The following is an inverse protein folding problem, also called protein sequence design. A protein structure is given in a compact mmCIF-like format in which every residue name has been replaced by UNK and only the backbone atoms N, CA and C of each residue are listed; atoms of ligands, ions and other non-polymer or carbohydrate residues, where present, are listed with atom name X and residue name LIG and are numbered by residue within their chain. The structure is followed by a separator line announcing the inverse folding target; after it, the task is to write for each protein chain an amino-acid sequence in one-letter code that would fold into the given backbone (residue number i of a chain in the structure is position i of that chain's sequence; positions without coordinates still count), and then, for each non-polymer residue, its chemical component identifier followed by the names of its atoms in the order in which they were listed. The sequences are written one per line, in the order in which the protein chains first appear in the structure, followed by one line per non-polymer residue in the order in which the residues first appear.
data_IF_149101460430
#
_entry.id   IF_149101460430
#
_cell.length_a   1.000
_cell.length_b   1.000
_cell.length_c   1.000
_cell.angle_alpha   90.00
_cell.angle_beta   90.00
_cell.angle_gamma   90.00
#
_symmetry.space_group_name_H-M   'P 1'
#
loop_
_entity.id
_entity.type
_entity.pdbx_description
1 polymer ?
#
# COMPACT_ATOMS: atom_id res chain seq x y z
N UNK A 1 -12.26 9.85 17.53
CA UNK A 1 -11.34 9.63 16.19
C UNK A 1 -10.32 9.28 16.93
N UNK A 2 -10.11 8.01 16.48
CA UNK A 2 -8.89 6.78 17.18
C UNK A 2 -7.84 7.89 16.81
N UNK A 3 -6.77 8.00 17.82
CA UNK A 3 -5.49 9.13 17.40
C UNK A 3 -4.66 7.77 16.42
N UNK A 4 -3.96 8.57 15.49
CA UNK A 4 -3.31 8.15 14.71
C UNK A 4 -2.32 7.41 15.31
N UNK A 5 -2.07 5.66 15.08
CA UNK A 5 -1.35 4.91 16.00
C UNK A 5 -0.27 4.58 14.71
N UNK A 6 1.38 4.82 15.21
CA UNK A 6 2.31 4.71 14.60
C UNK A 6 2.24 3.12 13.95
N UNK A 7 2.03 2.32 14.78
CA UNK A 7 2.28 0.67 14.63
C UNK A 7 0.90 0.68 12.87
N UNK A 8 -0.22 1.63 13.34
CA UNK A 8 -1.06 0.93 12.52
C UNK A 8 -0.43 2.30 10.73
N UNK A 9 -0.12 2.93 10.75
CA UNK A 9 0.94 3.66 9.77
C UNK A 9 1.80 2.30 9.11
N UNK A 10 3.05 1.50 10.29
CA UNK A 10 3.59 0.83 9.56
C UNK A 10 3.10 -0.40 9.06
N UNK A 11 1.71 -0.68 9.70
CA UNK A 11 1.16 -2.04 9.07
C UNK A 11 0.32 -1.65 7.52
N UNK A 12 -0.12 -0.53 7.66
CA UNK A 12 -0.81 -0.19 6.33
C UNK A 12 0.19 0.36 5.45
N UNK A 13 1.25 1.28 5.50
CA UNK A 13 3.10 1.32 4.76
C UNK A 13 2.93 -0.09 3.98
N UNK A 14 3.12 -1.08 5.03
CA UNK A 14 3.70 -2.48 4.51
C UNK A 14 2.69 -3.29 3.63
N UNK A 15 1.73 -3.00 4.16
CA UNK A 15 0.80 -3.70 3.22
C UNK A 15 0.71 -3.56 2.18
N UNK A 16 0.51 -2.10 2.06
CA UNK A 16 0.50 -1.36 0.42
C UNK A 16 2.11 -1.66 -0.40
N UNK A 17 2.93 -1.61 0.41
CA UNK A 17 4.50 -2.13 -0.23
C UNK A 17 4.39 -3.58 -1.12
N UNK A 18 3.40 -4.00 -0.42
CA UNK A 18 3.51 -5.33 -0.65
C UNK A 18 2.70 -6.09 -1.96
N UNK A 19 1.23 -4.98 -1.81
CA UNK A 19 0.21 -4.90 -3.17
C UNK A 19 1.42 -4.27 -4.57
N UNK A 20 2.27 -3.12 -3.90
CA UNK A 20 2.85 -2.58 -5.38
C UNK A 20 3.99 -3.61 -5.86
N UNK A 21 4.54 -4.47 -5.19
CA UNK A 21 5.72 -5.40 -5.61
C UNK A 21 5.07 -6.81 -6.72
N UNK A 22 3.71 -7.09 -5.49
CA UNK A 22 2.68 -7.93 -6.22
C UNK A 22 2.33 -7.53 -7.33
N UNK A 23 1.89 -6.01 -7.65
CA UNK A 23 1.41 -5.92 -8.70
C UNK A 23 3.15 -6.22 -10.09
N UNK A 24 3.86 -5.48 -9.90
CA UNK A 24 5.36 -5.53 -10.63
C UNK A 24 5.10 -7.04 -11.37
N UNK A 25 5.19 -7.24 -9.81
CA UNK A 25 5.36 -9.38 -10.52
C UNK A 25 4.17 -10.14 -11.43
N UNK A 26 3.11 -9.64 -11.33
CA UNK A 26 1.93 -9.70 -11.70
C UNK A 26 1.79 -9.38 -13.80
N UNK A 27 2.48 -8.65 -13.62
CA UNK A 27 2.87 -7.58 -14.93
C UNK A 27 3.07 -8.12 -16.09
N UNK A 28 4.61 -9.36 -14.91
CA UNK A 28 5.62 -9.91 -15.80
C UNK A 28 5.02 -11.37 -16.47
N UNK A 29 3.91 -12.04 -15.65
CA UNK A 29 4.04 -13.31 -15.96
C UNK A 29 2.69 -13.70 -16.30
N UNK A 30 1.93 -12.01 -17.02
CA UNK A 30 1.04 -12.56 -18.38
C UNK A 30 -0.22 -12.97 -17.66
N UNK A 31 -0.07 -13.11 -16.07
CA UNK A 31 -1.51 -13.76 -15.57
C UNK A 31 -2.58 -12.86 -15.26
N UNK A 32 -3.81 -12.97 -15.32
CA UNK A 32 -5.03 -12.04 -14.66
C UNK A 32 -4.61 -11.47 -14.20
N UNK A 33 -5.17 -10.17 -14.44
CA UNK A 33 -5.39 -8.86 -13.11
C UNK A 33 -6.47 -8.48 -12.29
N UNK A 34 -6.49 -9.91 -10.98
CA UNK A 34 -7.49 -9.47 -10.77
C UNK A 34 -7.30 -8.43 -9.25
N UNK A 35 -7.32 -7.11 -10.11
CA UNK A 35 -7.87 -6.27 -8.51
C UNK A 35 -6.48 -5.29 -8.05
N UNK A 36 -4.96 -5.04 -8.32
CA UNK A 36 -4.41 -4.20 -7.98
C UNK A 36 -4.22 -3.07 -8.51
N UNK A 37 -4.60 -2.10 -7.69
CA UNK A 37 -4.48 -0.65 -7.92
C UNK A 37 -2.85 -0.04 -8.72
N UNK A 38 -2.81 0.35 -9.43
CA UNK A 38 -1.49 0.82 -10.12
C UNK A 38 -0.77 2.30 -9.39
N UNK A 39 0.28 2.27 -8.92
CA UNK A 39 0.70 2.98 -8.04
C UNK A 39 0.77 4.13 -9.08
N UNK A 40 0.17 5.35 -8.62
CA UNK A 40 -0.18 6.91 -8.88
C UNK A 40 1.28 7.09 -9.41
N UNK A 41 1.70 7.85 -10.69
CA UNK A 41 2.56 8.14 -11.36
C UNK A 41 3.41 9.08 -10.89
N UNK A 42 4.77 8.74 -10.93
CA UNK A 42 6.19 9.63 -10.75
C UNK A 42 6.63 9.05 -9.29
N UNK A 43 7.35 8.30 -9.23
CA UNK A 43 7.99 7.94 -7.77
C UNK A 43 9.67 7.68 -8.64
N UNK A 44 9.86 8.89 -7.87
CA UNK A 44 11.17 9.32 -8.01
C UNK A 44 11.90 8.35 -7.23
N UNK A 45 11.40 7.47 -5.85
CA UNK A 45 12.01 6.52 -5.17
C UNK A 45 11.93 5.11 -5.78
N UNK A 46 13.44 4.78 -6.13
CA UNK A 46 13.60 3.36 -6.29
C UNK A 46 12.95 1.99 -5.64
N UNK A 47 12.55 2.07 -4.48
CA UNK A 47 12.12 1.03 -3.43
C UNK A 47 10.36 1.24 -3.05
N UNK A 48 9.59 0.05 -3.16
CA UNK A 48 7.92 0.32 -2.82
C UNK A 48 7.55 0.66 -1.38
N UNK A 49 8.55 0.48 -0.61
CA UNK A 49 8.39 1.04 0.88
C UNK A 49 8.25 2.49 1.02
N UNK A 50 8.99 3.43 0.09
CA UNK A 50 9.27 4.74 0.06
C UNK A 50 8.00 5.14 -0.92
N UNK A 51 6.82 4.33 -1.96
CA UNK A 51 6.34 4.83 -2.57
C UNK A 51 4.89 4.48 -1.60
N UNK A 52 4.71 3.67 -0.98
CA UNK A 52 3.73 3.41 0.09
C UNK A 52 3.75 4.45 1.27
N UNK A 53 4.90 4.97 1.38
CA UNK A 53 4.91 5.87 2.82
C UNK A 53 4.41 7.03 2.00
N UNK A 54 5.02 7.79 0.55
CA UNK A 54 4.75 8.72 0.10
C UNK A 54 3.14 9.30 -0.50
N UNK A 55 2.23 7.73 -0.43
CA UNK A 55 1.21 7.46 -1.26
C UNK A 55 0.29 7.85 0.79
N UNK A 56 0.51 7.14 1.74
CA UNK A 56 0.16 7.34 2.69
C UNK A 56 0.57 8.73 3.25
N UNK A 57 1.12 9.66 3.07
CA UNK A 57 1.57 11.18 3.69
C UNK A 57 0.30 11.65 3.03
N UNK A 58 0.75 11.55 1.59
CA UNK A 58 -0.41 12.43 0.43
C UNK A 58 -1.99 11.64 1.15
N UNK A 59 -2.21 11.20 2.10
CA UNK A 59 -3.59 10.81 2.47
C UNK A 59 -3.93 9.82 0.89
N UNK A 60 -3.82 9.25 0.07
CA UNK A 60 -3.81 8.47 -0.89
C UNK A 60 -4.55 6.96 -0.71
N UNK A 61 -3.72 6.80 0.68
CA UNK A 61 -4.20 5.43 1.13
C UNK A 61 -5.20 5.14 1.80
N UNK A 62 -6.60 4.78 1.67
CA UNK A 62 -7.10 3.90 3.06
C UNK A 62 -7.35 3.30 3.27
N UNK A 63 -7.49 2.88 4.76
CA UNK A 63 -7.74 2.00 5.32
C UNK A 63 -8.51 2.06 6.45
N UNK A 64 -9.26 0.26 7.09
CA UNK A 64 -10.20 -0.08 7.36
C UNK A 64 -9.09 -1.09 8.42
N UNK A 65 -9.20 -1.06 9.64
CA UNK A 65 -8.55 -1.59 11.26
C UNK A 65 -9.98 -2.78 11.12
N UNK A 66 -9.85 -4.24 10.94
CA UNK A 66 -11.05 -5.25 11.71
C UNK A 66 -11.05 -4.99 12.89
N UNK A 67 -12.20 -4.13 13.28
CA UNK A 67 -12.45 -4.22 15.29
C UNK A 67 -12.00 -5.46 15.51
N UNK A 68 -11.41 -5.55 16.60
CA UNK A 68 -11.57 -7.19 17.29
C UNK A 68 -12.62 -7.58 17.79
N UNK A 69 -13.32 -8.74 17.29
CA UNK A 69 -14.16 -9.51 17.99
C UNK A 69 -13.69 -9.77 19.74
N UNK A 70 -14.40 -9.00 20.45
CA UNK A 70 -14.25 -9.39 22.29
C UNK A 70 -15.32 -10.10 21.84
#
# INVERSE_FOLDING_TARGET
MEEPNRYTAVMVTAKRARQINSYYHSLGEGGGLDGFIPPPVSTLARNYLSIAMAEAARGEVAYRMRPTRQ
#
